data_IF_868747679392
#
_entry.id   IF_868747679392
#
_cell.length_a   1.000
_cell.length_b   1.000
_cell.length_c   1.000
_cell.angle_alpha   90.00
_cell.angle_beta   90.00
_cell.angle_gamma   90.00
#
_symmetry.space_group_name_H-M   'P 1'
#
loop_
_entity.id
_entity.type
_entity.pdbx_description
1 polymer ?
#
# COMPACT_ATOMS: atom_id res chain seq x y z
N UNK A 1 -30.56 26.90 -37.12
CA UNK A 1 -29.00 27.10 -37.63
C UNK A 1 -28.50 27.75 -37.14
N UNK A 2 -27.65 28.47 -36.32
CA UNK A 2 -26.93 27.32 -35.64
C UNK A 2 -25.45 27.21 -35.48
N UNK A 3 -24.68 27.82 -34.84
CA UNK A 3 -23.31 27.75 -34.51
C UNK A 3 -23.04 29.42 -33.71
N UNK A 4 -22.35 29.17 -32.34
CA UNK A 4 -21.44 29.61 -32.12
C UNK A 4 -20.78 29.19 -31.11
N UNK A 5 -19.99 29.18 -30.88
CA UNK A 5 -19.36 28.12 -30.12
C UNK A 5 -18.58 28.71 -28.58
N UNK A 6 -18.92 29.03 -27.42
CA UNK A 6 -18.06 29.38 -26.86
C UNK A 6 -17.85 28.41 -25.35
N UNK A 7 -17.23 27.84 -25.44
CA UNK A 7 -16.91 27.28 -24.08
C UNK A 7 -15.91 28.13 -23.14
N UNK A 8 -16.53 28.07 -21.34
CA UNK A 8 -16.40 28.66 -20.25
C UNK A 8 -15.81 27.31 -19.99
N UNK A 9 -14.58 27.33 -19.28
CA UNK A 9 -13.87 26.33 -18.85
C UNK A 9 -12.83 26.85 -17.10
N UNK A 10 -13.33 26.58 -15.99
CA UNK A 10 -13.19 26.91 -15.04
C UNK A 10 -11.32 27.27 -14.95
N UNK A 11 -11.10 28.42 -14.82
CA UNK A 11 -9.41 28.76 -14.07
C UNK A 11 -9.05 27.52 -13.31
N UNK A 12 -7.81 26.88 -13.88
CA UNK A 12 -7.09 25.96 -12.49
C UNK A 12 -5.84 27.18 -12.30
N UNK A 13 -5.84 27.59 -10.72
CA UNK A 13 -4.66 27.87 -9.91
C UNK A 13 -3.51 27.16 -10.41
N UNK A 14 -2.51 28.21 -10.88
CA UNK A 14 -1.37 27.23 -11.25
C UNK A 14 -0.07 26.68 -9.84
N UNK A 15 0.11 25.52 -10.07
CA UNK A 15 0.67 24.74 -8.58
C UNK A 15 1.83 25.88 -8.60
N UNK A 16 2.68 25.75 -7.26
CA UNK A 16 3.85 26.35 -6.57
C UNK A 16 4.65 25.42 -6.82
N UNK A 17 6.26 25.62 -7.12
CA UNK A 17 7.22 24.14 -7.52
C UNK A 17 7.34 23.62 -5.96
N UNK A 18 7.30 22.33 -6.97
CA UNK A 18 7.98 20.92 -5.97
C UNK A 18 9.74 21.60 -5.41
N UNK A 19 10.02 21.93 -4.34
CA UNK A 19 10.94 21.69 -3.98
C UNK A 19 10.70 21.42 -2.36
N UNK A 20 10.87 20.14 -1.74
CA UNK A 20 10.47 19.64 -0.87
C UNK A 20 11.10 18.48 -0.41
N UNK A 21 11.59 17.98 0.17
CA UNK A 21 12.02 16.97 0.83
C UNK A 21 11.21 15.54 0.98
N UNK A 22 11.50 14.60 0.67
CA UNK A 22 11.04 13.09 0.90
C UNK A 22 10.44 13.16 2.81
N UNK A 23 9.50 12.81 2.56
CA UNK A 23 8.92 12.36 4.33
C UNK A 23 9.63 11.00 3.97
N UNK A 24 10.22 10.38 4.26
CA UNK A 24 10.67 9.32 5.04
C UNK A 24 10.18 8.62 6.36
N UNK A 25 9.22 7.79 6.29
CA UNK A 25 9.04 7.13 7.45
C UNK A 25 10.15 7.06 7.94
N UNK A 26 10.63 7.62 9.58
CA UNK A 26 11.13 6.96 10.38
C UNK A 26 11.09 6.10 11.20
N UNK A 27 11.80 4.46 11.27
CA UNK A 27 11.56 3.48 12.31
C UNK A 27 11.13 3.47 13.51
N UNK A 28 11.31 4.67 14.50
CA UNK A 28 10.83 5.51 15.35
C UNK A 28 9.12 5.85 15.69
N UNK A 29 8.53 5.41 14.49
CA UNK A 29 7.30 5.53 14.46
C UNK A 29 6.40 4.46 14.93
N UNK A 30 5.66 4.20 15.78
CA UNK A 30 5.06 3.33 16.32
C UNK A 30 4.57 2.49 15.83
N UNK A 31 4.04 0.93 15.92
CA UNK A 31 3.74 -0.03 15.14
C UNK A 31 2.53 0.44 14.73
N UNK A 32 2.31 -0.41 13.09
CA UNK A 32 1.26 -0.02 12.87
C UNK A 32 -0.34 -0.16 14.04
N UNK A 33 -0.87 0.88 13.93
CA UNK A 33 -2.32 0.78 15.16
C UNK A 33 -3.27 -0.29 14.55
N UNK A 34 -3.41 -1.81 15.21
CA UNK A 34 -4.17 -2.38 14.50
C UNK A 34 -5.53 -2.00 14.18
N UNK A 35 -5.41 -2.30 12.81
CA UNK A 35 -6.84 -2.19 11.97
C UNK A 35 -8.04 -2.68 13.07
N UNK A 36 -9.18 -1.67 12.95
CA UNK A 36 -10.23 -2.12 13.25
C UNK A 36 -10.80 -3.17 12.35
N UNK A 37 -11.72 -4.40 12.93
CA UNK A 37 -11.81 -5.18 11.89
C UNK A 37 -13.05 -4.92 11.42
N UNK A 38 -14.14 -5.01 10.32
CA UNK A 38 -15.03 -4.61 10.09
C UNK A 38 -16.50 -5.38 10.99
N UNK A 39 -16.82 -4.18 11.81
CA UNK A 39 -18.29 -5.09 12.71
C UNK A 39 -19.48 -5.46 12.06
N UNK A 40 -20.61 -6.07 12.21
CA UNK A 40 -21.98 -5.86 11.85
C UNK A 40 -22.30 -4.78 11.12
N UNK A 41 -22.81 -4.25 10.08
CA UNK A 41 -23.70 -3.01 9.93
C UNK A 41 -22.80 -1.24 9.43
N UNK A 42 -21.18 -2.00 9.48
CA UNK A 42 -19.98 -0.74 9.31
C UNK A 42 -19.36 -1.65 8.42
N UNK A 43 -18.64 -0.50 7.92
CA UNK A 43 -17.37 -0.39 7.18
C UNK A 43 -16.41 0.25 7.55
N UNK A 44 -15.18 -0.44 8.15
CA UNK A 44 -13.78 0.03 8.13
C UNK A 44 -13.25 0.77 7.03
N UNK A 45 -12.55 2.31 7.84
CA UNK A 45 -11.73 2.49 6.52
C UNK A 45 -10.40 3.02 6.88
N UNK A 46 -9.66 2.67 5.86
CA UNK A 46 -8.44 2.67 6.40
C UNK A 46 -7.68 3.61 5.13
N UNK A 47 -7.13 5.00 5.23
CA UNK A 47 -6.90 5.62 3.83
C UNK A 47 -5.04 6.19 3.92
N UNK A 48 -4.83 6.45 2.91
CA UNK A 48 -3.21 6.79 2.97
C UNK A 48 -3.27 8.27 1.38
N UNK A 49 -3.11 9.37 2.56
CA UNK A 49 -3.32 10.53 1.41
C UNK A 49 -2.07 11.44 1.42
N UNK A 50 -1.73 12.00 0.57
CA UNK A 50 -0.73 12.89 0.22
C UNK A 50 -1.13 14.41 0.64
N UNK A 51 -2.06 14.99 0.46
CA UNK A 51 -2.60 16.14 0.89
C UNK A 51 -2.87 16.44 2.27
N UNK A 52 -3.45 15.12 2.77
CA UNK A 52 -3.92 14.98 4.32
C UNK A 52 -2.89 14.43 5.13
N UNK A 53 -1.42 14.24 4.61
CA UNK A 53 -0.02 13.65 4.84
C UNK A 53 0.17 12.53 5.96
N UNK A 54 -1.67 11.88 5.28
CA UNK A 54 -2.19 10.85 6.14
C UNK A 54 -1.49 9.17 5.84
N UNK A 55 -0.94 8.28 6.51
CA UNK A 55 -0.40 6.99 6.54
C UNK A 55 -1.00 5.73 6.82
N UNK A 56 -1.68 5.08 6.28
CA UNK A 56 -2.56 3.70 6.79
C UNK A 56 -3.41 4.26 7.90
N UNK A 57 -3.94 5.30 7.89
CA UNK A 57 -4.55 6.37 8.98
C UNK A 57 -5.75 5.44 8.82
N UNK A 58 -5.98 5.11 9.83
CA UNK A 58 -7.79 4.33 10.35
C UNK A 58 -8.77 5.66 10.31
N UNK A 59 -9.47 5.46 9.83
CA UNK A 59 -10.92 7.03 9.99
C UNK A 59 -12.14 5.88 10.39
N UNK A 60 -12.79 6.82 10.83
CA UNK A 60 -14.14 6.10 11.89
C UNK A 60 -14.91 5.43 10.87
N UNK A 61 -15.39 4.30 11.55
CA UNK A 61 -16.29 3.78 10.55
C UNK A 61 -17.56 4.31 9.73
N UNK A 62 -17.90 3.55 8.67
CA UNK A 62 -18.93 3.97 7.95
C UNK A 62 -20.06 2.68 8.01
N UNK A 63 -21.44 3.86 8.75
CA UNK A 63 -22.30 2.74 8.58
C UNK A 63 -23.08 2.23 7.08
N UNK A 64 -23.49 0.91 7.27
CA UNK A 64 -23.88 0.91 5.95
C UNK A 64 -25.76 1.19 6.11
N UNK A 65 -26.08 1.82 4.97
CA UNK A 65 -27.62 1.91 4.95
C UNK A 65 -27.89 1.57 3.57
N UNK A 66 -29.31 1.48 3.58
CA UNK A 66 -30.39 0.81 2.52
C UNK A 66 -29.79 1.27 1.53
N UNK A 67 -30.31 0.65 -0.01
CA UNK A 67 -29.73 1.41 -1.23
C UNK A 67 -30.74 2.50 -1.28
N UNK A 68 -32.26 2.54 -0.87
CA UNK A 68 -33.10 3.28 -1.09
C UNK A 68 -32.94 4.57 -0.62
N UNK A 69 -31.78 4.99 -0.01
CA UNK A 69 -31.08 5.88 0.66
C UNK A 69 -30.12 6.91 0.13
N UNK A 70 -29.87 5.66 -0.86
CA UNK A 70 -28.33 6.22 -1.85
C UNK A 70 -28.94 7.23 -3.07
N UNK A 71 -28.22 8.70 -3.38
CA UNK A 71 -29.01 9.13 -4.38
C UNK A 71 -28.77 8.97 -5.73
N UNK A 72 -29.68 9.41 -6.25
CA UNK A 72 -29.96 7.69 -7.82
C UNK A 72 -28.64 8.58 -8.98
N UNK A 73 -28.55 9.70 -8.68
CA UNK A 73 -27.15 10.24 -9.25
C UNK A 73 -25.45 10.15 -8.75
N UNK A 74 -25.37 9.46 -7.61
CA UNK A 74 -24.12 9.38 -6.98
C UNK A 74 -23.25 8.36 -8.03
N UNK A 75 -21.95 8.52 -8.28
CA UNK A 75 -21.02 7.49 -8.26
C UNK A 75 -21.04 6.43 -7.72
N UNK A 76 -21.60 5.31 -8.16
CA UNK A 76 -21.42 4.05 -7.94
C UNK A 76 -20.98 2.77 -8.25
N UNK A 77 -20.11 2.22 -7.09
CA UNK A 77 -19.36 0.58 -7.71
C UNK A 77 -20.19 -0.56 -7.41
N UNK A 78 -20.97 -1.17 -7.60
CA UNK A 78 -21.59 -2.30 -7.71
C UNK A 78 -20.52 -3.65 -7.45
N UNK A 79 -20.87 -4.54 -6.35
CA UNK A 79 -20.38 -5.45 -5.80
C UNK A 79 -21.20 -6.48 -5.81
N UNK A 80 -20.74 -7.85 -6.57
CA UNK A 80 -21.52 -9.15 -7.23
C UNK A 80 -21.43 -10.07 -6.77
N UNK A 81 -21.14 -10.77 -5.56
CA UNK A 81 -20.70 -12.09 -4.89
C UNK A 81 -20.79 -13.09 -5.77
N UNK A 82 -21.39 -13.29 -6.54
CA UNK A 82 -21.69 -14.69 -7.88
C UNK A 82 -20.90 -14.61 -8.41
N UNK A 83 -20.39 -13.00 -8.91
CA UNK A 83 -19.49 -13.34 -9.90
C UNK A 83 -18.27 -13.87 -9.49
N UNK A 84 -17.27 -14.83 -9.67
CA UNK A 84 -16.07 -14.83 -9.19
C UNK A 84 -14.87 -15.20 -10.35
N UNK A 85 -14.06 -14.50 -9.93
CA UNK A 85 -12.19 -14.76 -10.14
C UNK A 85 -11.29 -15.40 -10.00
N UNK A 86 -9.88 -14.86 -9.91
CA UNK A 86 -8.80 -15.79 -9.38
C UNK A 86 -9.39 -15.78 -8.10
N UNK A 87 -8.55 -16.49 -7.35
CA UNK A 87 -8.21 -17.26 -5.59
C UNK A 87 -6.46 -16.35 -5.66
N UNK A 88 -6.62 -15.27 -4.47
CA UNK A 88 -5.62 -14.89 -3.91
C UNK A 88 -4.86 -15.78 -3.16
N UNK A 89 -4.03 -16.09 -3.62
CA UNK A 89 -3.09 -16.82 -2.24
C UNK A 89 -2.42 -15.93 -1.54
N UNK A 90 -2.56 -14.33 -1.67
CA UNK A 90 -1.57 -13.41 -1.24
C UNK A 90 -0.44 -12.88 -1.21
N UNK A 91 0.21 -11.78 -0.46
CA UNK A 91 1.23 -10.51 -0.63
C UNK A 91 2.48 -10.87 -0.11
N UNK A 92 3.22 -10.46 -0.69
CA UNK A 92 4.89 -10.12 0.18
C UNK A 92 5.57 -9.37 -0.71
N UNK A 93 6.89 -10.03 -0.57
CA UNK A 93 8.25 -8.84 -0.96
C UNK A 93 9.14 -9.82 -1.36
N UNK A 94 10.35 -8.97 -2.13
CA UNK A 94 11.43 -9.44 -2.15
C UNK A 94 12.55 -9.80 -1.48
N UNK A 95 13.21 -10.53 -0.90
CA UNK A 95 14.34 -11.15 -0.16
C UNK A 95 15.77 -11.00 -1.21
N UNK A 96 16.09 -9.81 -1.60
CA UNK A 96 17.60 -9.81 -2.41
C UNK A 96 18.37 -9.58 -1.12
N UNK A 97 19.77 -10.27 -1.85
CA UNK A 97 20.80 -10.13 -0.79
C UNK A 97 21.01 -8.55 -0.37
N UNK A 98 21.13 -7.41 -0.99
CA UNK A 98 21.02 -6.11 -0.91
C UNK A 98 19.92 -5.56 0.51
N UNK A 99 18.52 -6.34 0.49
CA UNK A 99 17.95 -6.25 1.43
C UNK A 99 17.94 -6.54 2.54
N UNK A 100 19.39 -7.62 2.66
CA UNK A 100 19.24 -8.62 3.51
C UNK A 100 20.76 -7.79 4.19
N UNK A 101 21.85 -7.16 3.72
CA UNK A 101 22.70 -6.45 3.54
C UNK A 101 22.40 -5.44 4.14
N UNK A 102 21.10 -4.47 4.07
CA UNK A 102 20.90 -3.53 4.95
C UNK A 102 19.94 -4.05 6.05
N UNK A 103 19.38 -4.80 6.30
CA UNK A 103 18.61 -5.49 7.72
C UNK A 103 19.80 -5.89 8.55
N UNK A 104 20.72 -6.63 7.93
CA UNK A 104 22.17 -6.41 9.25
C UNK A 104 22.91 -5.68 9.73
N UNK A 105 22.42 -4.45 8.72
CA UNK A 105 23.48 -3.50 9.51
C UNK A 105 21.91 -2.41 10.51
N UNK A 106 20.85 -2.73 10.66
CA UNK A 106 20.16 -2.11 11.66
C UNK A 106 19.94 -2.98 13.11
N UNK A 107 19.70 -2.24 14.47
CA UNK A 107 19.86 -2.60 15.15
C UNK A 107 19.22 -3.83 15.86
N UNK A 108 19.49 -5.46 16.69
CA UNK A 108 18.59 -6.08 16.72
C UNK A 108 17.07 -5.62 16.88
N UNK A 109 16.72 -4.35 17.44
CA UNK A 109 15.49 -4.06 17.97
C UNK A 109 14.55 -3.73 17.01
N UNK A 110 15.35 -2.89 15.87
CA UNK A 110 14.84 -2.13 14.55
C UNK A 110 14.75 -3.71 13.17
N UNK A 111 15.68 -4.29 13.78
CA UNK A 111 15.54 -6.38 13.00
C UNK A 111 13.67 -6.64 13.36
N UNK A 112 13.71 -6.71 14.15
CA UNK A 112 12.34 -6.70 15.11
C UNK A 112 11.08 -6.12 14.66
N UNK A 113 11.44 -4.71 14.67
CA UNK A 113 9.85 -3.72 14.46
C UNK A 113 9.80 -4.41 12.91
N UNK A 114 10.90 -4.36 11.74
CA UNK A 114 11.07 -4.17 10.58
C UNK A 114 10.02 -5.61 10.33
N UNK A 115 10.57 -6.86 11.11
CA UNK A 115 9.70 -8.01 10.95
C UNK A 115 8.46 -8.26 10.78
N UNK A 116 8.25 -7.53 11.98
CA UNK A 116 7.06 -7.30 12.80
C UNK A 116 5.96 -6.08 11.73
N UNK A 117 6.74 -5.25 11.56
CA UNK A 117 5.76 -4.41 10.73
C UNK A 117 5.29 -5.18 9.19
N UNK A 118 5.99 -5.68 8.59
CA UNK A 118 5.79 -6.82 7.42
C UNK A 118 4.98 -8.09 7.56
N UNK A 119 4.99 -8.91 9.21
CA UNK A 119 4.58 -10.21 8.83
C UNK A 119 3.22 -10.24 10.14
N UNK A 120 3.42 -9.52 10.71
CA UNK A 120 2.57 -9.29 11.76
C UNK A 120 0.94 -9.04 11.17
N UNK A 121 0.12 -9.89 11.25
CA UNK A 121 -1.39 -9.90 10.85
C UNK A 121 -2.09 -8.79 11.67
N UNK A 122 -1.97 -8.54 12.49
CA UNK A 122 -2.95 -7.73 13.38
C UNK A 122 -1.98 -5.86 13.31
N UNK A 123 -0.97 -5.98 13.50
CA UNK A 123 -0.32 -4.98 13.74
C UNK A 123 0.93 -4.95 12.83
N UNK A 124 0.95 -5.20 11.73
CA UNK A 124 1.63 -5.19 10.40
C UNK A 124 0.86 -5.57 9.36
N UNK A 125 1.83 -5.43 8.07
CA UNK A 125 1.15 -5.81 6.40
C UNK A 125 0.56 -7.48 6.40
N UNK A 126 0.97 -8.30 7.23
CA UNK A 126 0.41 -9.61 6.97
C UNK A 126 1.19 -10.49 5.61
N UNK A 127 2.25 -9.93 5.29
CA UNK A 127 2.91 -10.49 4.58
C UNK A 127 2.83 -12.20 4.50
N UNK A 128 2.69 -12.67 3.53
CA UNK A 128 2.45 -14.44 3.37
C UNK A 128 3.65 -15.07 2.71
N UNK A 129 4.10 -14.23 1.75
CA UNK A 129 5.40 -14.69 0.97
C UNK A 129 6.57 -13.95 0.83
N UNK A 130 7.80 -14.49 0.15
CA UNK A 130 8.79 -13.96 0.04
C UNK A 130 9.23 -14.40 -0.94
N UNK A 131 9.77 -13.78 -1.85
CA UNK A 131 10.28 -13.95 -3.32
C UNK A 131 11.99 -14.05 -3.20
N UNK A 132 12.31 -15.02 -3.06
CA UNK A 132 14.45 -15.39 -3.39
C UNK A 132 14.64 -15.53 -4.58
N UNK A 133 15.68 -14.42 -4.82
CA UNK A 133 16.68 -15.19 -6.03
C UNK A 133 17.38 -16.43 -5.76
N UNK A 134 17.59 -17.12 -7.45
CA UNK A 134 18.23 -17.67 -7.21
C UNK A 134 19.93 -17.54 -8.09
N UNK A 135 20.99 -17.74 -7.64
CA UNK A 135 22.01 -16.77 -8.23
C UNK A 135 22.21 -15.46 -7.49
N UNK A 136 23.02 -14.82 -7.91
CA UNK A 136 23.48 -13.38 -8.23
C UNK A 136 21.71 -12.55 -9.09
N UNK A 137 21.24 -11.61 -8.41
CA UNK A 137 20.76 -10.56 -9.10
C UNK A 137 20.98 -9.15 -9.27
N UNK A 138 20.31 -8.20 -9.94
CA UNK A 138 21.00 -7.07 -9.95
C UNK A 138 20.75 -6.09 -8.62
N UNK A 139 19.91 -7.09 -7.37
CA UNK A 139 20.42 -6.37 -5.92
C UNK A 139 20.79 -7.21 -5.48
N UNK A 140 22.11 -8.11 -5.90
CA UNK A 140 23.09 -8.42 -5.40
C UNK A 140 24.46 -7.67 -5.22
N UNK A 141 25.38 -8.20 -3.98
CA UNK A 141 26.60 -7.01 -4.10
C UNK A 141 27.95 -7.56 -5.13
N UNK A 142 27.05 -8.61 -6.03
CA UNK A 142 27.84 -8.53 -7.02
C UNK A 142 27.13 -9.92 -7.39
N UNK A 143 28.63 -10.39 -8.83
CA UNK A 143 27.41 -11.31 -9.64
C UNK A 143 28.41 -12.78 -9.15
N UNK A 144 27.30 -13.72 -9.13
CA UNK A 144 27.64 -15.07 -9.11
C UNK A 144 26.85 -15.71 -9.64
N UNK A 145 26.83 -17.20 -9.19
CA UNK A 145 25.80 -18.07 -9.37
C UNK A 145 26.59 -19.77 -8.53
N UNK A 146 25.30 -20.41 -8.53
CA UNK A 146 25.28 -21.38 -7.67
C UNK A 146 26.62 -22.46 -8.16
N UNK A 147 26.98 -22.48 -9.65
CA UNK A 147 27.76 -23.28 -10.01
C UNK A 147 28.52 -22.86 -11.20
N UNK A 148 29.48 -22.24 -10.39
CA UNK A 148 29.93 -21.39 -11.41
C UNK A 148 31.34 -22.30 -11.85
N UNK A 149 31.68 -23.53 -11.60
CA UNK A 149 33.08 -24.56 -11.66
C UNK A 149 32.15 -24.86 -13.39
N UNK A 150 33.16 -24.97 -14.24
CA UNK A 150 32.82 -25.72 -15.20
C UNK A 150 32.71 -27.27 -15.14
N UNK A 151 31.98 -28.04 -15.65
CA UNK A 151 31.59 -29.54 -16.04
C UNK A 151 32.23 -29.70 -17.09
#
# INVERSE_FOLDING_TARGET
RGLEGGALVPAHPSAPGCHGGRAMAVLDEAPLERLVRPFSGFVSVVRSSKDEKERLATLPPVPLVPATEVPQNADTVLVTPDVRHQRFLGFGGAFTESSANLFSRVSPEQQERIINAYFLEETGLGYQFGRLHMNSCDFSEGNWSCCDTPG
#
